data_IF_005753241192
#
_entry.id   IF_005753241192
#
_cell.length_a   1.000
_cell.length_b   1.000
_cell.length_c   1.000
_cell.angle_alpha   90.00
_cell.angle_beta   90.00
_cell.angle_gamma   90.00
#
_symmetry.space_group_name_H-M   'P 1'
#
loop_
_entity.id
_entity.type
_entity.pdbx_description
1 polymer ?
#
# COMPACT_ATOMS: atom_id res chain seq x y z
N UNK A 1 9.35 10.59 -10.14
CA UNK A 1 9.12 9.47 -10.56
C UNK A 1 7.84 8.70 -10.52
N UNK A 2 7.13 8.67 -12.00
CA UNK A 2 6.18 8.08 -12.12
C UNK A 2 5.92 6.94 -11.76
N UNK A 3 5.06 6.26 -10.76
CA UNK A 3 4.66 4.94 -9.97
C UNK A 3 4.11 4.16 -11.16
N UNK A 4 3.96 2.88 -11.08
CA UNK A 4 3.59 1.67 -12.33
C UNK A 4 1.96 1.96 -11.73
N UNK A 5 1.60 2.26 -10.28
CA UNK A 5 0.35 2.69 -10.24
C UNK A 5 -0.35 4.05 -10.89
N UNK A 6 0.56 4.90 -10.87
CA UNK A 6 0.17 6.49 -11.50
C UNK A 6 0.03 6.12 -13.00
N UNK A 7 0.91 5.18 -13.34
CA UNK A 7 0.77 4.94 -15.10
C UNK A 7 -0.36 4.24 -15.52
N UNK A 8 -0.68 3.15 -14.28
CA UNK A 8 -2.09 2.13 -14.63
C UNK A 8 -3.47 2.57 -14.52
N UNK A 9 -3.42 3.91 -13.62
CA UNK A 9 -4.73 4.42 -13.62
C UNK A 9 -4.47 5.43 -14.59
N UNK A 10 -3.59 5.98 -14.83
CA UNK A 10 -4.06 7.06 -16.24
C UNK A 10 -4.05 6.43 -17.18
N UNK A 11 -4.03 5.04 -17.58
CA UNK A 11 -4.07 4.27 -18.27
C UNK A 11 -5.52 4.08 -18.98
N UNK A 12 -6.20 3.29 -17.06
CA UNK A 12 -7.43 3.06 -16.88
C UNK A 12 -8.45 4.31 -17.19
N UNK A 13 -8.09 5.35 -17.12
CA UNK A 13 -9.03 6.77 -17.31
C UNK A 13 -9.03 6.94 -18.64
N UNK A 14 -7.51 7.05 -19.23
CA UNK A 14 -7.86 7.14 -20.90
C UNK A 14 -8.76 5.92 -21.48
N UNK A 15 -8.32 4.65 -21.06
CA UNK A 15 -9.08 3.48 -21.92
C UNK A 15 -11.05 3.66 -21.85
N UNK A 16 -11.15 4.48 -20.48
CA UNK A 16 -12.50 4.76 -19.90
C UNK A 16 -12.91 5.77 -20.57
N UNK A 17 -12.37 6.90 -21.24
CA UNK A 17 -13.35 7.98 -21.63
C UNK A 17 -13.06 9.35 -20.64
N UNK A 18 -12.69 9.32 -19.89
CA UNK A 18 -12.55 9.90 -18.80
C UNK A 18 -12.03 11.00 -19.01
N UNK A 19 -11.76 12.50 -19.04
CA UNK A 19 -10.58 13.63 -18.40
C UNK A 19 -11.04 13.70 -16.97
N UNK A 20 -9.61 14.18 -16.22
CA UNK A 20 -9.29 14.44 -14.74
C UNK A 20 -10.29 14.84 -14.19
N UNK A 21 -11.41 16.08 -14.51
CA UNK A 21 -12.22 16.92 -13.85
C UNK A 21 -13.69 15.38 -13.59
N UNK A 22 -13.81 14.24 -14.75
CA UNK A 22 -14.37 13.94 -14.27
C UNK A 22 -14.39 12.93 -12.88
N UNK A 23 -13.08 11.97 -12.84
CA UNK A 23 -12.28 11.43 -12.04
C UNK A 23 -12.82 12.06 -10.78
N UNK A 24 -12.10 12.98 -10.78
CA UNK A 24 -12.38 14.55 -9.54
C UNK A 24 -13.61 14.62 -9.19
N UNK A 25 -14.73 14.61 -9.95
CA UNK A 25 -15.88 15.02 -9.71
C UNK A 25 -16.53 13.17 -8.86
N UNK A 26 -15.98 12.53 -9.04
CA UNK A 26 -16.75 11.33 -8.80
C UNK A 26 -15.70 10.76 -7.43
N UNK A 27 -14.45 11.18 -7.43
CA UNK A 27 -14.06 11.09 -6.00
C UNK A 27 -14.43 12.26 -5.00
N UNK A 28 -15.59 12.94 -5.13
CA UNK A 28 -15.63 14.04 -4.96
C UNK A 28 -14.28 15.04 -4.37
N UNK A 29 -13.66 15.11 -5.01
CA UNK A 29 -12.27 16.02 -5.21
C UNK A 29 -12.30 17.01 -5.96
N UNK A 30 -10.62 17.66 -5.76
CA UNK A 30 -10.11 18.97 -7.34
C UNK A 30 -9.49 17.93 -8.29
N UNK A 31 -9.53 18.02 -9.40
CA UNK A 31 -8.68 17.72 -10.30
C UNK A 31 -7.11 17.58 -10.02
N UNK A 32 -6.77 19.08 -9.27
CA UNK A 32 -5.41 18.73 -8.80
C UNK A 32 -4.81 17.58 -8.30
N UNK A 33 -5.95 16.78 -7.51
CA UNK A 33 -5.78 15.33 -6.63
C UNK A 33 -5.62 14.78 -8.02
N UNK A 34 -6.37 14.49 -9.02
CA UNK A 34 -6.32 13.47 -9.70
C UNK A 34 -4.97 13.43 -10.44
N UNK A 35 -4.40 14.46 -10.55
CA UNK A 35 -3.41 14.87 -11.40
C UNK A 35 -1.97 14.69 -11.00
N UNK A 36 -1.92 15.19 -9.28
CA UNK A 36 -0.84 14.71 -8.62
C UNK A 36 -0.92 12.87 -8.24
N UNK A 37 -2.33 12.17 -8.26
CA UNK A 37 -1.82 10.76 -8.43
C UNK A 37 -1.67 10.16 -9.77
N UNK A 38 -2.28 10.60 -10.78
CA UNK A 38 -1.56 10.18 -12.08
C UNK A 38 0.12 10.55 -12.27
N UNK A 39 0.82 11.75 -11.66
CA UNK A 39 2.07 11.92 -11.73
C UNK A 39 2.86 11.21 -10.69
N UNK A 40 1.87 10.57 -9.59
CA UNK A 40 2.75 9.42 -8.88
C UNK A 40 3.33 10.67 -7.51
N UNK A 41 3.11 12.07 -7.38
CA UNK A 41 3.26 12.72 -6.10
C UNK A 41 2.85 12.50 -5.09
N UNK A 42 1.38 11.62 -5.03
CA UNK A 42 0.87 11.26 -3.78
C UNK A 42 0.13 9.68 -4.11
N UNK A 43 0.07 9.34 -3.11
CA UNK A 43 -0.73 8.10 -3.47
C UNK A 43 -2.07 8.29 -3.01
N UNK A 44 -2.76 7.39 -3.34
CA UNK A 44 -4.51 7.50 -2.74
C UNK A 44 -5.08 6.99 -1.69
N UNK A 45 -5.81 7.55 -0.89
CA UNK A 45 -6.02 7.24 0.37
C UNK A 45 -6.93 5.90 0.25
N UNK A 46 -6.86 5.25 1.32
CA UNK A 46 -7.90 3.75 1.14
C UNK A 46 -9.25 3.91 0.00
N UNK A 47 -9.69 4.71 0.56
CA UNK A 47 -11.48 5.31 0.18
C UNK A 47 -11.18 5.65 -1.17
N UNK A 48 -10.01 6.57 -1.71
CA UNK A 48 -9.83 6.69 -3.14
C UNK A 48 -9.31 5.43 -4.10
N UNK A 49 -8.93 4.61 -3.67
CA UNK A 49 -7.85 3.30 -4.42
C UNK A 49 -9.34 2.15 -4.52
N UNK A 50 -10.41 1.95 -3.19
CA UNK A 50 -11.60 1.58 -3.44
C UNK A 50 -12.59 1.83 -4.57
N UNK A 51 -12.69 3.74 -4.32
CA UNK A 51 -13.71 4.16 -5.20
C UNK A 51 -12.94 3.95 -6.86
N UNK A 52 -12.05 4.39 -6.78
CA UNK A 52 -11.11 3.92 -8.71
C UNK A 52 -11.69 2.52 -8.95
N UNK A 53 -11.36 2.07 -7.89
CA UNK A 53 -11.42 0.80 -8.34
C UNK A 53 -12.97 -0.01 -8.59
N UNK A 54 -13.98 0.58 -8.21
CA UNK A 54 -15.31 0.50 -8.48
C UNK A 54 -15.52 1.56 -9.89
N UNK A 55 -15.11 2.49 -10.13
CA UNK A 55 -14.82 3.55 -11.31
C UNK A 55 -14.77 2.67 -12.75
N UNK A 56 -13.61 1.91 -12.15
CA UNK A 56 -12.95 0.90 -13.47
C UNK A 56 -13.43 -0.33 -13.40
N UNK A 57 -13.89 -0.91 -12.23
CA UNK A 57 -13.97 -1.95 -12.83
C UNK A 57 -12.90 -3.12 -12.24
N UNK A 58 -11.76 -3.12 -11.54
CA UNK A 58 -10.71 -3.66 -11.38
C UNK A 58 -9.89 -2.83 -9.74
N UNK A 59 -9.34 -3.69 -9.86
CA UNK A 59 -8.11 -3.53 -8.53
C UNK A 59 -6.57 -2.60 -9.06
N UNK A 60 -6.36 -2.41 -7.92
CA UNK A 60 -5.05 -1.67 -8.22
C UNK A 60 -3.85 -2.44 -7.84
N UNK A 61 -3.40 -3.68 -8.48
CA UNK A 61 -2.38 -4.64 -7.60
C UNK A 61 -0.91 -4.09 -7.17
N UNK A 62 -0.43 -2.83 -8.47
CA UNK A 62 0.82 -2.83 -8.30
C UNK A 62 1.09 -1.64 -7.32
N UNK A 63 -0.33 -0.82 -6.63
CA UNK A 63 -0.21 0.17 -5.35
C UNK A 63 -0.16 -0.97 -4.29
N UNK A 64 -0.79 -2.10 -4.20
CA UNK A 64 -0.48 -3.08 -3.06
C UNK A 64 0.63 -3.39 -2.88
N UNK A 65 0.99 -4.11 -3.90
CA UNK A 65 2.39 -4.38 -4.00
C UNK A 65 3.48 -3.67 -3.63
N UNK A 66 3.24 -2.37 -3.82
CA UNK A 66 4.54 -1.22 -3.32
C UNK A 66 4.01 -0.85 -1.83
N UNK A 67 2.77 -0.64 -1.44
CA UNK A 67 2.20 -0.33 -0.22
C UNK A 67 2.68 -1.66 0.75
N UNK A 68 2.22 -2.86 0.82
CA UNK A 68 3.20 -3.86 1.13
C UNK A 68 4.35 -4.29 1.44
N UNK A 69 5.49 -4.16 0.00
CA UNK A 69 6.81 -3.75 0.25
C UNK A 69 7.37 -3.33 0.80
N UNK A 70 6.68 -1.77 1.41
CA UNK A 70 7.10 -0.56 2.35
C UNK A 70 7.13 -0.54 2.92
N UNK A 71 5.34 -1.22 4.14
CA UNK A 71 5.03 -1.81 5.11
C UNK A 71 6.37 -3.04 5.52
N UNK A 72 6.43 -3.99 4.70
CA UNK A 72 7.38 -5.25 5.22
C UNK A 72 8.74 -4.16 5.34
N UNK A 73 9.26 -3.50 4.76
CA UNK A 73 10.83 -3.25 5.01
C UNK A 73 10.49 -2.19 6.41
N UNK A 74 9.95 -1.44 6.76
CA UNK A 74 9.27 -0.96 7.77
C UNK A 74 9.06 -1.23 9.34
N UNK A 75 8.30 -2.55 9.13
CA UNK A 75 7.78 -3.25 10.20
C UNK A 75 9.04 -4.24 10.56
N UNK A 76 10.05 -5.17 9.43
CA UNK A 76 11.52 -5.88 10.06
C UNK A 76 12.14 -4.63 10.25
N UNK A 77 12.23 -2.95 10.50
CA UNK A 77 13.42 -2.82 11.29
C UNK A 77 12.95 -2.31 12.26
N UNK A 78 11.18 -2.20 12.80
CA UNK A 78 10.76 -1.82 13.92
C UNK A 78 10.49 -3.20 14.73
N UNK A 79 10.91 -4.41 14.22
CA UNK A 79 10.40 -5.79 14.87
C UNK A 79 12.10 -5.87 15.52
N UNK A 80 13.36 -5.48 14.55
CA UNK A 80 14.37 -5.57 15.69
C UNK A 80 14.53 -4.66 16.61
N UNK A 81 13.84 -3.46 16.70
CA UNK A 81 14.29 -2.45 17.80
C UNK A 81 12.81 -2.78 19.12
N UNK A 82 12.07 -3.66 18.84
CA UNK A 82 10.89 -4.14 19.81
C UNK A 82 11.49 -3.85 20.91
N UNK A 83 10.91 -3.33 22.04
CA UNK A 83 11.66 -3.19 23.48
C UNK A 83 11.69 -4.70 23.99
N UNK A 84 13.18 -4.98 24.61
CA UNK A 84 13.04 -6.64 25.30
C UNK A 84 12.89 -6.23 26.60
N UNK A 85 12.44 -5.47 27.49
CA UNK A 85 12.24 -5.28 29.19
C UNK A 85 10.48 -5.25 28.90
N UNK A 86 10.00 -6.25 29.24
CA UNK A 86 8.37 -6.86 29.19
C UNK A 86 8.38 -7.14 30.60
N UNK A 87 7.66 -6.73 31.57
CA UNK A 87 6.96 -7.80 32.39
C UNK A 87 6.54 -8.92 32.48
N UNK A 88 7.10 -10.09 33.22
CA UNK A 88 6.61 -11.29 32.48
C UNK A 88 5.57 -11.44 33.26
N UNK A 89 4.86 -12.10 32.51
CA UNK A 89 3.09 -12.25 33.62
C UNK A 89 2.20 -13.39 32.33
N UNK A 90 0.92 -13.84 32.52
CA UNK A 90 0.44 -14.38 31.62
C UNK A 90 -0.42 -13.99 30.23
N UNK A 91 -0.23 -12.48 30.83
CA UNK A 91 -1.06 -11.50 29.33
C UNK A 91 0.74 -11.32 28.29
N UNK A 92 1.69 -11.50 28.62
CA UNK A 92 3.17 -11.89 27.77
C UNK A 92 3.42 -13.21 27.37
N UNK A 93 2.66 -14.33 27.77
CA UNK A 93 3.22 -15.54 27.79
C UNK A 93 3.27 -16.31 26.30
N UNK A 94 2.54 -15.65 25.08
CA UNK A 94 3.01 -15.81 23.77
C UNK A 94 3.84 -14.66 22.99
N UNK A 95 4.53 -13.81 23.79
CA UNK A 95 5.08 -12.84 23.20
C UNK A 95 6.53 -13.20 22.52
N UNK A 96 7.30 -13.73 22.96
CA UNK A 96 8.36 -14.62 22.40
C UNK A 96 8.56 -15.09 20.67
N UNK A 97 7.43 -15.91 21.09
CA UNK A 97 7.01 -17.08 19.98
C UNK A 97 6.17 -16.03 18.74
N UNK A 98 5.51 -14.82 19.04
CA UNK A 98 4.74 -14.27 18.39
C UNK A 98 5.68 -12.97 17.58
N UNK A 99 6.42 -12.82 18.62
CA UNK A 99 7.59 -12.39 17.65
C UNK A 99 8.93 -12.44 16.48
N UNK A 100 9.28 -13.90 16.73
CA UNK A 100 9.43 -14.97 16.33
C UNK A 100 8.67 -15.00 14.59
N UNK A 101 7.50 -15.85 15.22
CA UNK A 101 6.86 -16.21 13.94
C UNK A 101 7.13 -14.59 13.02
N UNK A 102 6.59 -13.94 13.56
CA UNK A 102 6.94 -11.97 12.81
C UNK A 102 8.10 -12.40 12.12
N UNK A 103 9.40 -12.48 12.40
CA UNK A 103 10.47 -12.65 11.69
C UNK A 103 10.59 -13.22 10.44
N UNK A 104 10.16 -14.94 10.95
CA UNK A 104 9.94 -15.74 9.71
C UNK A 104 9.00 -15.55 8.59
N UNK A 105 8.06 -15.09 8.84
CA UNK A 105 7.05 -14.17 7.88
C UNK A 105 7.94 -13.13 7.22
N UNK A 106 8.60 -12.03 7.93
CA UNK A 106 9.21 -11.40 7.59
C UNK A 106 10.12 -11.88 6.17
N UNK A 107 10.90 -12.36 6.82
CA UNK A 107 12.25 -13.54 6.04
C UNK A 107 11.83 -13.75 4.93
N UNK A 108 10.92 -14.63 4.82
CA UNK A 108 10.53 -15.82 4.28
C UNK A 108 10.53 -15.16 2.27
N UNK A 109 9.64 -14.07 2.55
CA UNK A 109 9.04 -13.20 1.43
C UNK A 109 10.41 -12.17 0.99
N UNK A 110 11.54 -12.21 1.48
CA UNK A 110 12.53 -11.69 0.39
C UNK A 110 13.17 -12.34 -0.30
N UNK A 111 13.31 -13.93 0.02
CA UNK A 111 13.55 -15.06 -1.20
C UNK A 111 12.49 -14.96 -2.71
N UNK A 112 11.48 -14.87 -2.34
CA UNK A 112 10.23 -14.83 -3.28
C UNK A 112 10.54 -13.64 -4.27
N UNK A 113 11.17 -12.75 -3.39
CA UNK A 113 11.26 -11.35 -4.50
C UNK A 113 12.38 -11.33 -5.02
N UNK A 114 13.51 -12.48 -5.06
CA UNK A 114 15.04 -11.92 -5.20
C UNK A 114 14.93 -12.74 -6.70
N UNK A 115 14.00 -14.03 -6.87
CA UNK A 115 14.10 -14.99 -8.12
C UNK A 115 12.95 -13.97 -9.16
#
# INVERSE_FOLDING_TARGET
>A
MTTEFALDLRTARRKAGFVQSDIAHLLASHQSRVSDLEQGRKLPTLTEIITLSLIFGRSFESLFAMVMGQARKDLKKRVRKLPKNTRDFAGTFNRASSIERLKDRLAADDEYDST
#
